data_IF_348578560317
#
_entry.id   IF_348578560317
#
_cell.length_a   1.000
_cell.length_b   1.000
_cell.length_c   1.000
_cell.angle_alpha   90.00
_cell.angle_beta   90.00
_cell.angle_gamma   90.00
#
_symmetry.space_group_name_H-M   'P 1'
#
loop_
_entity.id
_entity.type
_entity.pdbx_description
1 polymer ?
#
# COMPACT_ATOMS: atom_id res chain seq x y z
N UNK A 1 -15.26 -25.20 -1.66
CA UNK A 1 -14.53 -23.87 -1.42
C UNK A 1 -15.08 -23.21 -0.25
N UNK A 2 -14.32 -23.38 0.73
CA UNK A 2 -14.49 -22.31 1.67
C UNK A 2 -13.47 -21.09 1.83
N UNK A 3 -13.70 -20.38 2.22
CA UNK A 3 -13.34 -18.43 2.44
C UNK A 3 -13.18 -18.11 3.75
N UNK A 4 -12.55 -17.96 4.71
CA UNK A 4 -13.14 -17.66 6.27
C UNK A 4 -11.68 -15.92 5.82
N UNK A 5 -12.44 -15.25 6.93
CA UNK A 5 -11.79 -14.14 7.71
C UNK A 5 -12.31 -13.80 8.55
N UNK A 6 -11.34 -12.73 9.68
CA UNK A 6 -11.30 -12.13 11.22
C UNK A 6 -12.25 -11.00 10.85
N UNK A 7 -12.86 -10.37 9.81
CA UNK A 7 -13.69 -9.55 9.88
C UNK A 7 -14.99 -9.68 9.16
N UNK A 8 -15.94 -10.16 10.08
CA UNK A 8 -17.08 -10.38 10.11
C UNK A 8 -18.38 -9.81 9.21
N UNK A 9 -17.84 -8.71 9.23
CA UNK A 9 -18.03 -7.40 8.19
C UNK A 9 -18.17 -7.89 6.90
N UNK A 10 -16.99 -8.06 6.40
CA UNK A 10 -16.26 -8.44 4.72
C UNK A 10 -17.00 -9.56 4.89
N UNK A 11 -17.14 -10.84 5.37
CA UNK A 11 -18.02 -12.03 5.63
C UNK A 11 -19.02 -11.96 5.01
N UNK A 12 -19.85 -11.31 5.70
CA UNK A 12 -21.36 -11.09 5.30
C UNK A 12 -21.23 -10.59 4.22
N UNK A 13 -20.54 -9.32 4.10
CA UNK A 13 -20.56 -8.88 2.90
C UNK A 13 -20.20 -9.21 1.26
N UNK A 14 -19.44 -10.30 1.57
CA UNK A 14 -18.59 -11.22 0.89
C UNK A 14 -19.59 -12.38 0.40
N UNK A 15 -19.94 -13.13 1.51
CA UNK A 15 -21.28 -14.48 1.42
C UNK A 15 -22.28 -13.87 0.41
N UNK A 16 -22.74 -12.28 0.59
CA UNK A 16 -24.22 -11.95 -0.11
C UNK A 16 -23.82 -11.67 -1.51
N UNK A 17 -22.44 -10.75 -1.71
CA UNK A 17 -21.89 -10.95 -3.37
C UNK A 17 -21.96 -11.91 -4.06
N UNK A 18 -20.86 -12.85 -3.13
CA UNK A 18 -20.61 -13.86 -4.21
C UNK A 18 -20.69 -15.34 -3.31
N UNK A 19 -21.26 -15.83 -2.73
CA UNK A 19 -21.64 -16.81 -1.61
C UNK A 19 -22.97 -17.77 -3.08
N UNK A 20 -22.29 -19.27 -2.43
CA UNK A 20 -23.02 -20.47 -3.44
C UNK A 20 -23.21 -21.29 -3.04
N UNK A 21 -23.25 -22.49 -4.03
CA UNK A 21 -23.39 -23.79 -3.12
C UNK A 21 -21.84 -24.13 -3.37
N UNK A 22 -21.26 -23.60 -4.26
CA UNK A 22 -19.93 -24.22 -4.55
C UNK A 22 -18.49 -23.31 -3.71
N UNK A 23 -18.90 -22.18 -3.18
CA UNK A 23 -17.89 -21.46 -2.23
C UNK A 23 -19.32 -20.64 -0.95
N UNK A 24 -18.25 -20.67 0.25
CA UNK A 24 -18.72 -20.17 1.50
C UNK A 24 -17.83 -19.33 1.85
N UNK A 25 -18.31 -18.23 2.81
CA UNK A 25 -17.24 -17.09 3.14
C UNK A 25 -17.95 -17.52 5.01
N UNK A 26 -17.08 -17.84 5.70
CA UNK A 26 -17.03 -17.93 7.24
C UNK A 26 -16.09 -17.22 8.31
N UNK A 27 -16.35 -16.88 9.13
CA UNK A 27 -15.29 -16.91 10.34
C UNK A 27 -14.23 -17.81 10.08
N UNK A 28 -12.76 -17.56 10.98
CA UNK A 28 -11.85 -18.06 11.45
C UNK A 28 -12.14 -19.14 12.31
N UNK A 29 -12.98 -20.14 12.47
CA UNK A 29 -13.09 -21.12 13.16
C UNK A 29 -13.54 -22.64 12.39
N UNK A 30 -12.83 -23.08 13.14
CA UNK A 30 -12.39 -24.59 12.03
C UNK A 30 -12.63 -25.85 12.77
N UNK A 31 -13.04 -25.81 13.97
CA UNK A 31 -13.50 -27.23 14.61
C UNK A 31 -14.32 -28.30 14.16
N UNK A 32 -15.05 -27.46 13.34
CA UNK A 32 -15.99 -28.29 12.34
C UNK A 32 -15.71 -28.89 11.25
N UNK A 33 -14.60 -28.52 10.66
CA UNK A 33 -13.54 -28.79 9.84
C UNK A 33 -12.88 -30.74 9.79
N UNK A 34 -12.76 -31.66 9.13
CA UNK A 34 -12.75 -33.14 9.45
C UNK A 34 -10.96 -32.43 8.94
N UNK A 35 -9.91 -32.99 10.02
CA UNK A 35 -8.51 -33.20 9.09
C UNK A 35 -8.65 -34.05 7.98
N UNK A 36 -7.78 -33.14 7.37
CA UNK A 36 -7.16 -33.59 6.20
C UNK A 36 -8.22 -33.60 4.55
N UNK A 37 -9.31 -32.45 5.00
CA UNK A 37 -10.29 -32.71 3.89
C UNK A 37 -10.06 -31.38 2.35
N UNK A 38 -8.98 -30.78 2.89
CA UNK A 38 -8.18 -29.65 1.91
C UNK A 38 -7.27 -30.02 0.78
N UNK A 39 -7.18 -30.08 -0.02
CA UNK A 39 -6.01 -29.99 -0.87
C UNK A 39 -5.35 -29.35 -1.24
N UNK A 40 -5.43 -27.58 -1.11
CA UNK A 40 -4.82 -26.33 -0.82
C UNK A 40 -5.94 -25.99 -0.08
N UNK A 41 -4.75 -25.38 0.83
CA UNK A 41 -5.40 -24.21 1.51
C UNK A 41 -4.43 -22.73 1.49
N UNK A 42 -5.06 -21.74 0.84
CA UNK A 42 -4.28 -20.42 0.80
C UNK A 42 -4.58 -19.60 1.75
N UNK A 43 -3.54 -18.76 1.99
CA UNK A 43 -3.11 -17.73 3.19
C UNK A 43 -2.77 -16.85 2.48
N UNK A 44 -3.50 -15.85 2.77
CA UNK A 44 -3.11 -14.09 1.81
C UNK A 44 -1.45 -13.78 2.58
N UNK A 45 -1.41 -13.42 3.81
CA UNK A 45 -0.48 -13.27 4.65
C UNK A 45 0.04 -14.47 5.74
N UNK A 46 0.82 -14.83 6.08
CA UNK A 46 1.46 -15.54 7.04
C UNK A 46 2.02 -15.31 8.16
N UNK A 47 2.12 -13.90 8.56
CA UNK A 47 2.53 -13.04 9.39
C UNK A 47 1.84 -13.20 10.74
N UNK A 48 0.55 -13.43 10.91
CA UNK A 48 -0.57 -13.59 11.78
C UNK A 48 0.19 -15.27 12.08
N UNK A 49 0.05 -16.50 11.73
CA UNK A 49 0.35 -17.49 11.70
C UNK A 49 1.93 -17.68 12.45
N UNK A 50 2.79 -16.85 12.21
CA UNK A 50 4.35 -16.59 12.52
C UNK A 50 4.26 -16.18 13.94
N UNK A 51 3.51 -14.92 14.51
CA UNK A 51 3.24 -14.66 15.67
C UNK A 51 2.63 -15.77 16.54
N UNK A 52 1.93 -16.20 15.96
CA UNK A 52 0.68 -16.98 16.50
C UNK A 52 1.35 -18.62 16.44
N UNK A 53 1.94 -19.50 16.56
CA UNK A 53 2.30 -20.88 15.90
C UNK A 53 1.22 -22.18 16.59
N UNK A 54 0.27 -21.77 16.77
CA UNK A 54 -0.82 -22.50 17.46
C UNK A 54 -1.47 -22.58 16.34
N UNK A 55 -2.08 -21.44 16.08
CA UNK A 55 -3.02 -21.17 14.68
C UNK A 55 -2.87 -21.96 13.59
N UNK A 56 -1.19 -22.40 13.40
CA UNK A 56 -0.80 -22.83 12.20
C UNK A 56 -0.96 -24.30 12.59
N UNK A 57 -1.14 -24.83 13.14
CA UNK A 57 -1.50 -26.00 13.87
C UNK A 57 -2.84 -26.69 13.41
N UNK A 58 -4.07 -25.76 13.42
CA UNK A 58 -5.20 -25.90 13.02
C UNK A 58 -5.13 -25.73 11.60
N UNK A 59 -4.77 -24.88 10.94
CA UNK A 59 -4.51 -25.00 9.09
C UNK A 59 -3.67 -26.37 8.66
N UNK A 60 -2.31 -26.58 9.31
CA UNK A 60 -1.67 -27.77 9.05
C UNK A 60 -2.56 -29.35 9.11
N UNK A 61 -3.57 -28.90 10.16
CA UNK A 61 -4.52 -30.38 10.22
C UNK A 61 -5.52 -30.24 9.24
N UNK A 62 -6.01 -29.48 8.57
CA UNK A 62 -6.82 -29.30 7.77
C UNK A 62 -6.55 -29.93 6.16
N UNK A 63 -4.68 -29.47 5.94
CA UNK A 63 -4.31 -30.41 4.36
C UNK A 63 -4.56 -31.28 4.56
N UNK A 64 -4.61 -32.21 3.27
CA UNK A 64 -4.26 -33.21 2.86
C UNK A 64 -3.42 -34.12 2.99
N UNK A 65 -3.42 -35.14 2.90
CA UNK A 65 -1.66 -35.57 2.70
C UNK A 65 -1.33 -35.24 1.49
N UNK A 66 -1.08 -34.95 0.52
CA UNK A 66 -1.25 -34.84 -0.89
C UNK A 66 -1.47 -33.46 -1.46
N UNK A 67 -1.57 -32.31 0.06
CA UNK A 67 -2.36 -31.05 -0.49
C UNK A 67 -1.10 -30.08 0.07
N UNK A 68 -1.39 -29.39 -0.41
CA UNK A 68 -0.09 -27.90 0.02
C UNK A 68 -0.79 -26.33 0.89
N UNK A 69 -0.40 -26.34 1.32
CA UNK A 69 -0.51 -24.86 2.21
C UNK A 69 0.38 -24.02 1.32
N UNK A 70 -0.49 -22.88 0.87
CA UNK A 70 0.36 -22.35 0.44
C UNK A 70 0.26 -20.53 0.65
N UNK A 71 0.79 -19.60 0.82
CA UNK A 71 1.40 -18.32 1.81
C UNK A 71 1.95 -17.46 1.27
N UNK A 72 1.59 -16.15 1.19
CA UNK A 72 2.86 -15.44 1.22
C UNK A 72 3.68 -14.65 2.45
N UNK A 73 4.46 -14.43 2.15
CA UNK A 73 5.02 -13.78 4.19
C UNK A 73 5.86 -12.47 3.27
N UNK A 74 5.73 -11.43 3.92
CA UNK A 74 6.27 -10.25 3.51
C UNK A 74 7.97 -10.10 3.78
N UNK A 75 8.70 -9.75 3.22
CA UNK A 75 10.13 -9.08 3.80
C UNK A 75 10.10 -7.97 3.94
N UNK A 76 10.73 -7.25 4.93
CA UNK A 76 10.50 -6.21 5.61
C UNK A 76 11.89 -4.72 4.87
N UNK A 77 12.80 -6.32 4.44
CA UNK A 77 13.92 -5.71 4.06
C UNK A 77 14.00 -5.49 2.45
N UNK A 78 12.76 -6.03 1.56
CA UNK A 78 12.53 -5.97 0.19
C UNK A 78 11.76 -4.61 0.09
N UNK A 79 12.18 -4.20 -1.12
CA UNK A 79 11.43 -2.95 -2.17
C UNK A 79 10.21 -3.69 -2.50
N UNK A 80 9.41 -3.23 -1.60
CA UNK A 80 7.76 -3.51 -1.87
C UNK A 80 7.19 -2.30 -2.47
N UNK A 81 6.57 -2.49 -3.41
CA UNK A 81 5.48 -0.99 -4.24
C UNK A 81 5.11 -0.27 -2.77
N UNK A 82 4.47 -0.84 -1.51
CA UNK A 82 3.56 0.11 -0.92
C UNK A 82 4.51 0.48 0.41
N UNK A 83 6.18 0.65 0.27
CA UNK A 83 6.44 1.57 1.46
C UNK A 83 6.28 2.83 1.83
N UNK A 84 5.19 2.97 0.55
CA UNK A 84 4.14 4.33 1.19
C UNK A 84 3.01 3.91 2.29
N UNK A 85 3.06 3.06 2.89
CA UNK A 85 2.08 2.52 3.91
C UNK A 85 2.21 2.23 5.21
N UNK A 86 1.37 2.66 6.09
CA UNK A 86 1.92 2.57 7.62
C UNK A 86 2.33 2.33 8.59
N UNK A 87 3.19 2.17 9.53
CA UNK A 87 4.00 1.53 10.15
C UNK A 87 3.14 0.30 11.13
N UNK A 88 3.73 -1.05 10.68
CA UNK A 88 3.10 -2.00 10.95
C UNK A 88 3.35 -2.00 12.60
N UNK A 89 2.99 -2.01 13.51
CA UNK A 89 2.56 -2.29 14.96
C UNK A 89 3.17 -4.12 15.23
N UNK A 90 4.55 -3.59 16.06
CA UNK A 90 5.45 -4.72 15.69
C UNK A 90 6.90 -5.45 15.00
N UNK A 91 7.32 -5.67 15.28
CA UNK A 91 8.41 -6.32 14.03
C UNK A 91 7.74 -7.46 13.65
N UNK A 92 8.04 -6.91 12.09
CA UNK A 92 7.68 -8.04 11.58
C UNK A 92 8.18 -9.28 11.18
N UNK A 93 7.99 -10.49 10.71
CA UNK A 93 8.33 -12.04 11.40
C UNK A 93 9.06 -12.01 10.29
N UNK A 94 10.33 -13.08 10.52
CA UNK A 94 11.45 -13.08 9.51
C UNK A 94 11.37 -14.26 8.45
N UNK A 95 11.74 -14.07 7.29
CA UNK A 95 11.75 -15.60 6.86
C UNK A 95 12.11 -16.84 7.84
N UNK A 96 13.43 -16.80 8.73
CA UNK A 96 13.79 -17.89 9.09
C UNK A 96 12.79 -18.58 10.65
N UNK A 97 11.74 -17.48 10.72
CA UNK A 97 11.09 -17.71 11.82
C UNK A 97 9.72 -18.21 11.22
N UNK A 98 9.25 -18.12 10.11
CA UNK A 98 8.49 -18.89 8.79
C UNK A 98 9.01 -20.24 8.47
N UNK A 99 10.09 -20.46 8.45
CA UNK A 99 10.87 -21.92 8.27
C UNK A 99 10.99 -23.10 9.52
N UNK A 100 11.35 -22.14 10.59
CA UNK A 100 10.74 -22.91 11.67
C UNK A 100 9.53 -23.17 12.27
N UNK A 101 8.54 -22.47 12.12
CA UNK A 101 7.35 -22.63 12.34
C UNK A 101 6.55 -23.34 11.21
N UNK A 102 6.66 -23.68 10.23
CA UNK A 102 6.32 -24.24 8.98
C UNK A 102 6.69 -25.87 9.30
N UNK A 103 8.68 -26.45 9.36
CA UNK A 103 9.23 -27.24 9.63
C UNK A 103 8.33 -28.27 10.03
N UNK A 104 7.79 -28.17 11.76
CA UNK A 104 7.43 -29.19 11.92
C UNK A 104 6.02 -29.93 11.60
N UNK A 105 5.04 -29.19 10.52
CA UNK A 105 4.26 -29.71 10.02
C UNK A 105 4.07 -29.94 9.12
N UNK A 106 5.19 -29.95 7.96
CA UNK A 106 5.34 -30.17 6.65
C UNK A 106 6.78 -30.37 6.20
N UNK A 107 6.94 -31.65 5.83
CA UNK A 107 8.17 -32.36 5.55
C UNK A 107 8.99 -31.31 3.86
N UNK A 108 8.16 -31.21 3.52
CA UNK A 108 8.56 -30.12 2.41
C UNK A 108 8.14 -28.92 2.35
N UNK A 109 8.82 -27.91 2.33
CA UNK A 109 8.88 -26.48 2.33
C UNK A 109 9.62 -26.04 0.98
N UNK A 110 8.91 -25.30 0.32
CA UNK A 110 9.23 -25.15 -0.82
C UNK A 110 9.47 -22.95 -0.72
N UNK A 111 10.08 -22.36 -1.26
CA UNK A 111 9.91 -20.60 -1.15
C UNK A 111 10.43 -20.00 -2.38
N UNK A 112 9.40 -19.52 -3.17
CA UNK A 112 9.79 -18.12 -4.33
C UNK A 112 9.86 -16.96 -4.06
N UNK A 113 11.02 -16.81 -3.94
CA UNK A 113 11.32 -15.20 -4.05
C UNK A 113 10.60 -14.08 -4.94
N UNK A 114 9.78 -13.32 -4.94
CA UNK A 114 9.31 -12.24 -5.30
C UNK A 114 10.47 -11.01 -5.19
N UNK A 115 11.09 -10.50 -6.40
CA UNK A 115 12.06 -9.72 -6.32
C UNK A 115 11.82 -8.51 -7.37
N UNK A 116 12.11 -7.37 -7.41
CA UNK A 116 11.81 -5.93 -8.42
C UNK A 116 12.88 -5.73 -8.39
N UNK A 117 12.81 -6.33 -9.82
CA UNK A 117 13.92 -6.00 -11.31
C UNK A 117 13.66 -5.03 -12.38
N UNK A 118 12.74 -6.07 -13.15
CA UNK A 118 12.16 -4.64 -13.89
C UNK A 118 10.62 -5.55 -14.32
N UNK A 119 10.17 -6.25 -13.05
CA UNK A 119 9.01 -6.89 -13.01
C UNK A 119 8.81 -7.79 -11.81
N UNK A 120 8.35 -8.18 -11.41
CA UNK A 120 8.04 -9.36 -10.48
C UNK A 120 8.46 -10.65 -10.80
N UNK A 121 9.28 -11.32 -10.36
CA UNK A 121 9.85 -12.63 -11.05
C UNK A 121 9.54 -13.15 -9.48
N UNK A 122 9.03 -14.58 -9.46
CA UNK A 122 8.78 -15.68 -8.98
C UNK A 122 9.83 -17.03 -9.20
N UNK A 123 10.87 -17.19 -8.16
CA UNK A 123 12.16 -17.89 -8.57
C UNK A 123 12.35 -18.74 -7.44
N UNK A 124 11.76 -20.20 -7.35
CA UNK A 124 12.03 -21.04 -6.52
C UNK A 124 13.48 -21.77 -6.32
N UNK A 125 13.94 -21.62 -4.93
CA UNK A 125 15.55 -21.88 -4.29
C UNK A 125 16.00 -23.32 -4.62
N UNK A 126 14.77 -23.92 -5.06
CA UNK A 126 15.44 -25.84 -5.64
C UNK A 126 16.52 -25.84 -6.45
N UNK A 127 17.56 -25.64 -7.05
CA UNK A 127 18.46 -25.52 -8.10
C UNK A 127 19.51 -25.37 -8.44
N UNK A 128 20.52 -25.68 -8.83
CA UNK A 128 21.31 -24.55 -9.40
C UNK A 128 20.81 -23.38 -10.63
N UNK A 129 20.05 -22.87 -9.73
CA UNK A 129 19.44 -21.53 -10.30
C UNK A 129 19.87 -20.47 -10.45
N UNK A 130 20.05 -20.09 -11.67
CA UNK A 130 20.59 -18.79 -12.58
C UNK A 130 20.88 -17.38 -11.79
N UNK A 131 22.00 -17.44 -11.53
CA UNK A 131 22.87 -16.31 -10.73
C UNK A 131 22.08 -14.85 -11.57
N UNK A 132 21.64 -14.07 -11.50
CA UNK A 132 21.15 -13.18 -12.29
C UNK A 132 21.95 -12.41 -11.54
N UNK A 133 22.35 -11.69 -11.92
CA UNK A 133 23.89 -10.52 -11.43
C UNK A 133 22.82 -9.51 -10.87
N UNK A 134 22.75 -9.17 -9.91
CA UNK A 134 22.48 -8.70 -8.58
C UNK A 134 23.34 -6.88 -8.82
N UNK A 135 24.18 -6.80 -9.46
CA UNK A 135 25.32 -5.56 -9.28
C UNK A 135 24.83 -4.44 -9.92
N UNK A 136 23.54 -4.26 -10.11
CA UNK A 136 22.85 -3.68 -11.11
C UNK A 136 21.47 -3.16 -9.62
N UNK A 137 21.51 -3.28 -9.12
CA UNK A 137 20.60 -3.18 -8.00
C UNK A 137 21.41 -3.52 -6.75
N UNK A 138 21.59 -2.04 -6.17
CA UNK A 138 22.61 -2.06 -4.59
C UNK A 138 21.68 -2.89 -3.91
N UNK A 139 21.82 -3.89 -3.26
CA UNK A 139 21.35 -4.80 -2.22
C UNK A 139 19.31 -4.69 -2.73
N UNK A 140 19.01 -5.15 -3.60
CA UNK A 140 17.48 -5.55 -2.82
C UNK A 140 16.86 -7.01 -2.94
N UNK A 141 17.00 -6.83 -1.92
CA UNK A 141 16.44 -7.91 -1.34
C UNK A 141 14.67 -8.54 -1.48
N UNK A 142 14.55 -9.73 -2.27
CA UNK A 142 13.14 -9.94 -1.79
C UNK A 142 11.94 -9.23 -1.31
N UNK A 143 10.70 -8.82 -1.83
CA UNK A 143 9.65 -7.83 -0.97
C UNK A 143 8.90 -8.83 -0.90
N UNK A 144 8.53 -10.38 -0.98
CA UNK A 144 7.40 -11.44 -0.31
C UNK A 144 8.38 -12.45 -0.86
N UNK A 145 8.01 -13.26 -0.16
CA UNK A 145 8.30 -15.33 0.19
C UNK A 145 6.92 -15.65 0.08
N UNK A 146 6.81 -16.11 -1.70
CA UNK A 146 5.75 -17.64 -1.68
C UNK A 146 6.04 -18.49 -1.00
N UNK A 147 5.41 -19.00 -0.14
CA UNK A 147 5.60 -20.57 0.39
C UNK A 147 4.78 -21.43 -0.06
N UNK A 148 5.49 -22.37 -0.63
CA UNK A 148 4.31 -23.83 -0.62
C UNK A 148 4.94 -24.78 0.32
N UNK A 149 4.01 -25.25 1.11
CA UNK A 149 4.67 -26.25 2.04
C UNK A 149 3.63 -28.04 2.30
N UNK A 150 4.32 -28.91 1.85
CA UNK A 150 3.28 -29.76 2.03
C UNK A 150 4.13 -31.42 2.49
N UNK A 151 3.49 -32.20 2.50
CA UNK A 151 4.04 -33.18 2.86
C UNK A 151 5.01 -33.99 1.37
N UNK A 152 4.61 -33.60 0.79
CA UNK A 152 5.42 -34.35 -0.85
C UNK A 152 5.70 -33.35 -1.52
N UNK A 153 6.53 -33.04 -2.32
CA UNK A 153 7.18 -31.53 -2.90
C UNK A 153 6.24 -31.64 -3.83
N UNK A 154 6.44 -30.45 -4.13
CA UNK A 154 5.93 -29.64 -5.67
C UNK A 154 6.39 -30.13 -6.40
N UNK A 155 5.40 -30.18 -7.31
CA UNK A 155 5.87 -30.30 -9.40
C UNK A 155 6.98 -29.33 -9.26
N UNK A 156 8.12 -29.42 -9.92
CA UNK A 156 8.82 -28.78 -10.19
C UNK A 156 8.57 -27.92 -11.34
N UNK A 157 8.30 -26.59 -11.24
CA UNK A 157 8.26 -25.44 -11.26
C UNK A 157 8.89 -24.30 -12.43
N UNK A 158 8.99 -25.01 -13.25
CA UNK A 158 10.42 -23.88 -13.83
C UNK A 158 10.04 -22.56 -13.60
N UNK A 159 11.22 -21.98 -13.46
CA UNK A 159 11.14 -20.24 -13.22
C UNK A 159 10.99 -19.45 -13.90
N UNK A 160 9.49 -18.80 -13.87
CA UNK A 160 8.82 -18.47 -14.89
C UNK A 160 8.47 -17.03 -14.74
N UNK A 161 9.05 -15.71 -15.81
CA UNK A 161 8.50 -14.92 -15.75
C UNK A 161 6.57 -14.32 -15.48
N UNK A 162 6.76 -13.67 -15.03
CA UNK A 162 5.34 -13.12 -14.67
C UNK A 162 5.56 -11.48 -15.28
N UNK A 163 5.13 -11.21 -16.30
CA UNK A 163 4.60 -10.18 -15.76
C UNK A 163 3.65 -9.30 -15.11
N UNK A 164 3.38 -9.01 -14.07
CA UNK A 164 1.84 -8.34 -13.80
C UNK A 164 1.61 -6.92 -13.84
N UNK A 165 0.49 -7.03 -13.91
CA UNK A 165 -0.61 -5.34 -14.47
C UNK A 165 0.30 -4.67 -13.49
N UNK A 166 1.02 -3.57 -14.27
CA UNK A 166 1.64 -2.15 -13.57
C UNK A 166 1.17 -1.32 -12.25
N UNK A 167 -0.51 -2.18 -12.09
CA UNK A 167 -1.61 -1.49 -10.91
C UNK A 167 -1.13 -3.05 -10.08
N UNK A 168 -1.14 -2.68 -8.65
CA UNK A 168 -0.66 -3.19 -8.12
C UNK A 168 -2.04 -4.39 -7.69
N UNK A 169 -2.06 -5.60 -7.69
CA UNK A 169 -3.40 -6.30 -7.72
C UNK A 169 -4.00 -6.76 -6.47
N UNK A 170 -3.69 -6.27 -5.50
CA UNK A 170 -4.07 -6.11 -4.19
C UNK A 170 -5.12 -5.28 -3.56
N UNK A 171 -4.63 -3.64 -3.65
CA UNK A 171 -5.76 -2.88 -2.83
C UNK A 171 -5.28 -1.67 -3.49
N UNK A 172 -5.57 -1.55 -4.83
CA UNK A 172 -5.33 0.20 -5.31
C UNK A 172 -6.98 0.86 -5.70
N UNK A 173 -7.82 -0.05 -5.80
CA UNK A 173 -9.21 0.19 -6.60
C UNK A 173 -10.25 0.82 -5.12
N UNK A 174 -10.35 0.09 -4.03
CA UNK A 174 -10.87 0.53 -2.74
C UNK A 174 -10.29 1.17 -2.24
N UNK A 175 -8.64 1.61 -1.64
CA UNK A 175 -8.16 2.22 -1.06
C UNK A 175 -8.53 3.79 -1.54
N UNK A 176 -8.27 4.29 -2.88
CA UNK A 176 -8.05 5.56 -3.31
C UNK A 176 -9.77 6.05 -3.51
N UNK A 177 -10.52 5.31 -3.49
CA UNK A 177 -12.48 5.20 -3.84
C UNK A 177 -12.50 5.82 -1.66
N UNK A 178 -11.56 4.84 -0.97
CA UNK A 178 -12.12 4.98 0.34
C UNK A 178 -11.60 6.69 0.93
N UNK A 179 -10.56 6.44 0.67
CA UNK A 179 -9.86 7.79 0.82
C UNK A 179 -10.66 9.27 0.11
N UNK A 180 -10.94 9.08 -0.72
CA UNK A 180 -11.78 10.15 -1.55
C UNK A 180 -13.31 9.88 -0.79
N UNK A 181 -13.95 9.15 -0.51
CA UNK A 181 -14.98 8.84 0.44
C UNK A 181 -14.85 9.00 1.37
N UNK A 182 -13.45 8.73 2.23
CA UNK A 182 -13.52 9.50 3.67
C UNK A 182 -13.27 10.87 4.02
N UNK A 183 -12.39 11.05 2.79
CA UNK A 183 -12.29 12.75 2.80
C UNK A 183 -13.65 13.67 2.36
N UNK A 184 -14.64 13.29 1.46
CA UNK A 184 -15.89 13.37 1.66
C UNK A 184 -17.05 13.18 2.57
N UNK A 185 -16.79 12.29 3.45
CA UNK A 185 -17.24 11.85 4.56
C UNK A 185 -16.88 12.93 5.98
N UNK A 186 -15.39 13.24 5.92
CA UNK A 186 -14.98 14.19 6.85
C UNK A 186 -15.55 15.61 6.39
N UNK A 187 -15.67 16.03 5.08
CA UNK A 187 -16.07 17.31 4.44
C UNK A 187 -18.02 17.49 4.93
N UNK A 188 -18.08 16.67 4.87
CA UNK A 188 -19.90 16.22 4.63
C UNK A 188 -19.96 16.53 6.08
N UNK A 189 -19.26 15.73 7.18
CA UNK A 189 -19.37 15.79 8.73
C UNK A 189 -19.23 17.19 9.34
N UNK A 190 -18.06 17.85 8.39
CA UNK A 190 -17.68 19.46 8.78
C UNK A 190 -18.86 20.30 8.75
N UNK A 191 -18.78 20.00 7.56
CA UNK A 191 -20.65 20.58 6.80
C UNK A 191 -21.98 20.80 8.47
N UNK A 192 -22.05 19.43 8.39
CA UNK A 192 -23.05 19.34 9.43
C UNK A 192 -22.68 19.73 11.02
N UNK A 193 -21.41 19.47 11.43
CA UNK A 193 -21.05 20.53 12.63
C UNK A 193 -20.83 22.00 12.60
N UNK A 194 -20.73 22.24 11.34
CA UNK A 194 -20.93 24.29 10.98
C UNK A 194 -22.10 24.47 11.42
N UNK A 195 -23.13 23.50 11.13
CA UNK A 195 -24.64 24.40 11.02
C UNK A 195 -25.17 23.69 12.10
N UNK A 196 -24.84 22.86 13.08
CA UNK A 196 -25.11 22.60 14.80
C UNK A 196 -24.70 24.01 15.46
N UNK A 197 -23.21 24.39 15.07
CA UNK A 197 -22.66 25.03 15.88
C UNK A 197 -23.19 26.80 15.46
N UNK A 198 -23.63 26.70 14.27
CA UNK A 198 -24.47 28.10 13.88
C UNK A 198 -25.71 28.54 14.67
N UNK A 199 -26.39 27.10 14.69
CA UNK A 199 -27.94 27.14 15.07
C UNK A 199 -27.75 26.97 16.85
N UNK A 200 -27.00 26.60 17.55
CA UNK A 200 -26.30 26.37 18.82
C UNK A 200 -26.15 28.14 19.50
N UNK A 201 -25.11 28.64 18.42
CA UNK A 201 -24.66 30.44 18.65
C UNK A 201 -26.12 30.78 18.51
N UNK A 202 -27.07 30.82 17.73
CA UNK A 202 -28.33 31.54 17.87
C UNK A 202 -29.15 31.14 18.52
N UNK A 203 -29.77 29.90 19.32
CA UNK A 203 -30.03 29.68 20.56
C UNK A 203 -29.36 30.05 21.62
N UNK A 204 -28.16 30.14 22.14
CA UNK A 204 -27.48 30.67 22.64
C UNK A 204 -27.90 32.50 23.33
N UNK A 205 -27.68 33.10 21.52
CA UNK A 205 -28.08 34.93 21.83
C UNK A 205 -29.60 34.96 22.47
N UNK A 206 -30.86 34.20 21.59
CA UNK A 206 -32.70 34.34 22.47
C UNK A 206 -32.21 33.72 23.80
N UNK A 207 -31.22 33.13 24.58
CA UNK A 207 -31.64 32.52 25.95
C UNK A 207 -30.97 33.83 26.30
N UNK A 208 -29.61 34.42 26.21
CA UNK A 208 -29.01 35.60 26.61
C UNK A 208 -29.91 36.97 26.55
N UNK A 209 -30.69 37.15 25.53
CA UNK A 209 -31.47 38.16 25.28
C UNK A 209 -32.37 37.42 26.66
N UNK A 210 -33.37 36.57 26.55
CA UNK A 210 -34.23 36.06 28.07
C UNK A 210 -33.94 36.54 29.08
N UNK A 211 -32.54 36.14 29.48
CA UNK A 211 -31.79 36.39 30.96
C UNK A 211 -31.95 37.76 31.09
N UNK A 212 -31.18 38.56 29.97
CA UNK A 212 -31.30 40.25 29.65
C UNK A 212 -32.52 40.91 29.68
N UNK A 213 -33.31 40.50 30.04
CA UNK A 213 -34.67 40.76 29.97
C UNK A 213 -35.34 40.77 31.34
N UNK A 214 -35.33 39.42 31.84
CA UNK A 214 -36.05 38.91 33.06
C UNK A 214 -35.03 39.71 34.35
N UNK A 215 -33.99 40.08 34.33
CA UNK A 215 -33.15 40.95 35.37
C UNK A 215 -33.55 42.40 35.77
N UNK A 216 -33.56 43.31 35.08
CA UNK A 216 -34.59 44.40 35.08
C UNK A 216 -36.19 44.21 35.19
N UNK A 217 -36.40 43.04 35.00
CA UNK A 217 -38.16 42.89 36.01
C UNK A 217 -38.18 42.66 36.98
N UNK A 218 -36.87 41.73 37.64
CA UNK A 218 -36.93 41.86 38.99
C UNK A 218 -36.64 42.48 39.78
N UNK A 219 -35.74 43.30 39.06
CA UNK A 219 -35.14 44.82 40.15
C UNK A 219 -36.64 45.66 40.25
N UNK A 220 -37.34 45.96 39.14
CA UNK A 220 -38.30 46.63 39.19
C UNK A 220 -39.56 46.01 39.97
N UNK A 221 -39.63 44.71 40.48
CA UNK A 221 -40.56 44.01 40.67
C UNK A 221 -40.45 44.09 42.77
N UNK A 222 -38.36 44.23 42.72
CA UNK A 222 -38.07 44.38 44.31
C UNK A 222 -38.55 45.48 44.89
N UNK A 223 -37.89 46.73 43.86
CA UNK A 223 -38.59 48.06 44.45
C UNK A 223 -39.58 48.59 44.42
N UNK A 224 -40.81 47.76 43.68
CA UNK A 224 -42.13 47.84 44.24
C UNK A 224 -42.31 47.23 45.58
N UNK A 225 -41.92 46.07 45.66
CA UNK A 225 -42.03 45.13 47.33
C UNK A 225 -41.37 45.96 48.46
N UNK A 226 -40.25 46.55 48.11
CA UNK A 226 -40.19 47.69 49.37
C UNK A 226 -40.59 48.81 49.35
N UNK A 227 -40.71 49.49 48.34
CA UNK A 227 -42.07 50.54 48.60
C UNK A 227 -43.39 50.20 49.28
N UNK A 228 -44.21 49.08 48.74
CA UNK A 228 -44.90 48.57 49.63
C UNK A 228 -44.84 48.11 51.11
N UNK A 229 -43.40 48.14 51.36
CA UNK A 229 -43.14 47.31 52.87
C UNK A 229 -43.20 48.65 53.57
N UNK A 230 -42.28 49.88 53.13
CA UNK A 230 -42.12 51.46 53.29
C UNK A 230 -43.68 51.62 54.10
N UNK A 231 -44.69 51.50 53.07
CA UNK A 231 -46.06 52.36 53.09
C UNK A 231 -46.91 50.97 54.08
N UNK A 232 -46.36 50.43 54.56
CA UNK A 232 -47.38 49.31 55.36
C UNK A 232 -46.58 49.35 56.41
N UNK A 233 -45.31 49.85 56.70
CA UNK A 233 -44.67 50.14 58.23
C UNK A 233 -45.43 51.50 58.73
N UNK A 234 -45.75 53.03 57.62
CA UNK A 234 -46.08 53.64 58.03
C UNK A 234 -47.55 53.61 58.23
N UNK A 235 -48.36 52.91 57.36
CA UNK A 235 -49.48 52.82 58.39
C UNK A 235 -50.03 51.81 59.45
N UNK A 236 -48.70 51.00 60.01
CA UNK A 236 -48.60 50.76 61.15
C UNK A 236 -48.71 51.23 62.20
N UNK A 237 -48.03 52.61 61.84
CA UNK A 237 -48.11 53.85 62.84
C UNK A 237 -49.07 54.34 63.57
N UNK A 238 -50.56 54.63 62.18
CA UNK A 238 -51.43 55.34 62.71
C UNK A 238 -52.51 54.78 62.96
N UNK A 239 -53.47 54.41 64.01
CA UNK A 239 -54.34 53.40 64.43
C UNK A 239 -55.65 53.41 63.93
N UNK A 240 -55.74 54.74 62.99
CA UNK A 240 -57.09 54.83 62.71
C UNK A 240 -57.43 53.62 61.20
N UNK A 241 -56.31 53.20 60.70
CA UNK A 241 -55.80 52.91 59.67
C UNK A 241 -55.76 51.02 59.39
N UNK A 242 -56.94 50.50 59.93
CA UNK A 242 -56.84 49.30 60.11
C UNK A 242 -57.48 48.30 58.66
N UNK A 243 -57.69 48.57 57.86
CA UNK A 243 -58.36 48.26 56.51
C UNK A 243 -57.17 48.24 55.42
N UNK A 244 -56.59 49.61 55.37
CA UNK A 244 -55.75 50.28 54.69
C UNK A 244 -54.34 49.29 55.06
N UNK A 245 -54.24 48.84 56.01
CA UNK A 245 -52.97 47.79 56.80
C UNK A 245 -53.74 46.74 56.01
N UNK A 246 -54.14 46.16 56.03
CA UNK A 246 -54.93 44.63 55.76
C UNK A 246 -54.82 44.70 53.64
N UNK A 247 -54.94 45.61 53.77
CA UNK A 247 -54.99 45.77 52.11
C UNK A 247 -53.39 45.54 51.80
N UNK A 248 -52.75 46.63 52.19
CA UNK A 248 -51.28 46.62 52.25
C UNK A 248 -50.56 45.40 52.21
N UNK A 249 -50.45 44.90 52.96
CA UNK A 249 -50.41 43.28 53.69
C UNK A 249 -50.63 42.29 52.51
N UNK A 250 -52.06 42.73 51.65
CA UNK A 250 -52.33 41.41 50.90
C UNK A 250 -51.70 41.55 49.06
N UNK A 251 -51.58 43.03 49.25
CA UNK A 251 -50.80 44.13 48.21
C UNK A 251 -49.21 43.04 48.14
N UNK A 252 -48.52 43.22 49.09
CA UNK A 252 -47.28 42.83 50.06
C UNK A 252 -47.23 41.40 49.60
N UNK A 253 -47.78 40.44 50.15
CA UNK A 253 -47.71 39.26 49.92
C UNK A 253 -47.76 38.71 48.70
N UNK A 254 -48.75 39.46 48.06
CA UNK A 254 -48.78 39.17 45.95
C UNK A 254 -48.03 39.33 45.72
N UNK A 255 -47.33 40.64 45.66
CA UNK A 255 -45.65 40.75 45.12
C UNK A 255 -44.95 40.56 45.54
N UNK A 256 -44.42 39.43 46.40
CA UNK A 256 -43.20 39.25 47.55
C UNK A 256 -43.61 37.57 46.55
N UNK A 257 -44.87 36.70 46.19
CA UNK A 257 -44.93 35.43 45.64
C UNK A 257 -44.48 35.37 44.33
N UNK A 258 -44.98 36.82 43.55
CA UNK A 258 -44.82 37.60 42.10
C UNK A 258 -43.05 37.42 41.82
N UNK A 259 -42.45 38.33 42.68
CA UNK A 259 -40.92 38.15 42.48
C UNK A 259 -40.21 36.56 42.88
N UNK A 260 -41.15 36.00 43.88
CA UNK A 260 -40.12 34.87 43.85
C UNK A 260 -40.54 33.85 42.80
N UNK A 261 -41.91 33.73 42.03
CA UNK A 261 -41.88 33.17 40.84
C UNK A 261 -40.72 34.08 39.77
N UNK A 262 -40.50 35.17 39.77
CA UNK A 262 -39.45 36.06 38.71
C UNK A 262 -38.17 35.31 38.81
N UNK A 263 -37.84 35.58 40.57
CA UNK A 263 -36.53 35.21 40.89
C UNK A 263 -36.22 33.38 40.45
N UNK A 264 -37.18 32.43 40.62
CA UNK A 264 -37.40 30.81 40.12
C UNK A 264 -36.94 30.86 38.95
N UNK A 265 -37.58 32.02 37.83
CA UNK A 265 -37.73 31.79 36.23
C UNK A 265 -36.51 32.36 36.00
N UNK A 266 -35.63 33.37 36.64
CA UNK A 266 -34.35 33.84 36.17
C UNK A 266 -33.53 33.03 36.70
N UNK A 267 -33.40 32.14 37.66
CA UNK A 267 -32.12 30.88 38.12
C UNK A 267 -32.41 29.72 37.16
N UNK A 268 -33.73 29.66 36.82
CA UNK A 268 -33.61 28.25 35.87
C UNK A 268 -33.22 28.49 34.22
N UNK A 269 -33.74 29.78 33.63
CA UNK A 269 -32.78 30.89 32.48
C UNK A 269 -31.45 30.15 32.80
N UNK A 270 -30.53 30.99 33.65
CA UNK A 270 -29.35 31.26 34.13
C UNK A 270 -29.13 29.68 34.20
N UNK A 271 -29.24 29.01 34.57
CA UNK A 271 -28.68 27.23 34.47
C UNK A 271 -28.81 26.68 33.43
N UNK A 272 -29.89 26.95 32.47
CA UNK A 272 -30.01 26.72 31.26
C UNK A 272 -28.77 27.44 30.29
N UNK A 273 -28.60 28.72 30.33
CA UNK A 273 -27.88 28.89 30.05
C UNK A 273 -26.67 28.80 29.82
N UNK A 274 -25.74 28.86 31.41
CA UNK A 274 -24.77 27.89 31.62
C UNK A 274 -24.70 26.57 30.71
N UNK A 275 -25.50 25.53 30.75
CA UNK A 275 -25.63 24.33 30.35
C UNK A 275 -25.01 24.72 28.84
N UNK A 276 -26.51 25.53 27.94
CA UNK A 276 -25.78 25.36 26.52
C UNK A 276 -24.46 26.10 26.50
N UNK A 277 -23.83 27.14 27.56
CA UNK A 277 -23.03 27.76 27.07
C UNK A 277 -21.53 26.78 26.77
N UNK A 278 -21.75 25.70 27.60
CA UNK A 278 -20.78 24.42 27.52
C UNK A 278 -21.11 23.21 26.57
N UNK A 279 -22.15 23.28 26.30
CA UNK A 279 -22.42 22.49 25.04
C UNK A 279 -21.89 23.68 23.97
N UNK A 280 -22.03 25.01 23.61
CA UNK A 280 -21.49 25.34 22.55
C UNK A 280 -19.63 25.41 22.74
N UNK A 281 -19.27 25.59 23.43
CA UNK A 281 -17.75 25.35 23.69
C UNK A 281 -17.47 23.56 23.39
N UNK A 282 -17.93 22.68 23.56
CA UNK A 282 -17.51 21.34 23.32
C UNK A 282 -17.90 21.10 21.81
N UNK A 283 -18.84 22.04 21.27
CA UNK A 283 -19.26 21.85 19.90
C UNK A 283 -17.96 22.88 18.99
N UNK A 284 -17.97 23.76 19.78
CA UNK A 284 -16.70 24.69 18.89
C UNK A 284 -15.47 23.57 18.80
N UNK A 285 -14.91 22.86 20.08
CA UNK A 285 -13.46 22.34 19.97
C UNK A 285 -14.06 20.84 18.92
N UNK A 286 -14.97 20.26 19.15
CA UNK A 286 -14.98 19.10 17.97
C UNK A 286 -14.99 20.20 16.55
N UNK A 287 -15.65 20.80 15.95
CA UNK A 287 -15.70 21.53 14.87
C UNK A 287 -13.78 21.86 14.74
N UNK A 288 -13.13 22.54 15.16
CA UNK A 288 -11.76 22.86 15.18
C UNK A 288 -10.66 21.29 15.45
N UNK A 289 -11.14 20.39 15.88
CA UNK A 289 -10.47 19.29 15.52
C UNK A 289 -10.82 18.74 14.55
N UNK A 290 -12.27 18.84 14.03
CA UNK A 290 -12.64 17.95 12.40
C UNK A 290 -12.32 18.92 11.68
N UNK A 291 -11.80 20.30 11.92
CA UNK A 291 -11.49 21.39 10.57
C UNK A 291 -9.91 20.76 10.40
N UNK A 292 -9.20 20.60 11.92
CA UNK A 292 -7.54 20.10 11.48
C UNK A 292 -7.73 18.95 10.67
N UNK A 293 -8.66 17.86 11.26
CA UNK A 293 -8.32 16.69 10.54
C UNK A 293 -8.26 16.59 8.89
N UNK A 294 -8.91 17.43 8.46
CA UNK A 294 -9.75 17.81 7.10
C UNK A 294 -7.95 18.27 6.02
N UNK A 295 -7.95 19.30 6.95
CA UNK A 295 -7.01 19.99 6.53
C UNK A 295 -5.31 18.61 6.11
N UNK A 296 -5.29 18.26 7.49
CA UNK A 296 -4.21 17.21 7.26
C UNK A 296 -4.60 16.48 5.98
N UNK A 297 -5.68 15.86 6.18
CA UNK A 297 -5.82 15.14 5.06
C UNK A 297 -5.45 15.47 3.62
N UNK A 298 -6.32 16.84 3.78
CA UNK A 298 -5.86 17.09 2.30
C UNK A 298 -4.12 17.28 1.88
N UNK A 299 -3.68 17.74 3.11
CA UNK A 299 -1.76 17.64 2.77
C UNK A 299 -1.43 16.19 2.44
N UNK A 300 -1.91 15.25 3.14
CA UNK A 300 -1.59 14.04 2.85
C UNK A 300 -1.76 13.74 1.36
N UNK A 301 -2.89 13.91 0.88
CA UNK A 301 -3.15 13.83 -0.49
C UNK A 301 -2.42 14.39 -1.42
N UNK A 302 -1.69 15.55 -1.06
CA UNK A 302 -1.03 16.70 -1.66
C UNK A 302 0.11 15.78 -1.82
N UNK A 303 1.02 15.64 -0.71
CA UNK A 303 2.31 14.53 -0.76
C UNK A 303 2.19 13.67 -1.20
N UNK A 304 1.17 12.52 -1.52
CA UNK A 304 0.89 11.43 -2.12
C UNK A 304 0.75 11.23 -3.21
N UNK A 305 0.18 12.88 -4.04
CA UNK A 305 0.72 13.21 -5.76
C UNK A 305 1.78 13.62 -6.22
N UNK A 306 2.46 14.62 -4.87
CA UNK A 306 3.69 14.99 -5.53
C UNK A 306 4.90 13.67 -5.54
N UNK A 307 4.62 12.64 -4.59
CA UNK A 307 5.35 11.64 -4.83
C UNK A 307 5.18 10.66 -6.26
N UNK A 308 4.16 10.71 -6.42
CA UNK A 308 3.25 9.96 -7.59
C UNK A 308 4.09 10.63 -8.56
N UNK A 309 3.92 12.05 -8.70
CA UNK A 309 4.37 12.36 -10.24
C UNK A 309 5.95 12.13 -9.88
N UNK A 310 6.91 12.43 -9.00
CA UNK A 310 8.37 12.26 -8.78
C UNK A 310 8.71 10.72 -9.24
N UNK A 311 8.19 9.80 -8.72
CA UNK A 311 7.97 8.19 -9.22
C UNK A 311 7.66 7.93 -11.02
N UNK A 312 6.53 8.81 -11.06
CA UNK A 312 6.35 9.22 -12.65
C UNK A 312 7.36 9.19 -13.66
N UNK A 313 8.04 10.68 -13.46
CA UNK A 313 9.48 10.35 -14.25
C UNK A 313 10.22 10.37 -13.64
N UNK A 314 11.02 9.39 -12.72
CA UNK A 314 11.78 8.57 -12.79
C UNK A 314 11.30 7.02 -13.28
N UNK A 315 10.30 6.79 -13.76
CA UNK A 315 10.20 5.64 -14.79
C UNK A 315 10.42 6.04 -16.21
N UNK A 316 9.52 7.58 -16.37
CA UNK A 316 9.91 7.91 -17.78
C UNK A 316 11.55 8.02 -18.29
N UNK A 317 12.13 8.58 -17.30
CA UNK A 317 13.86 8.62 -17.30
C UNK A 317 14.33 7.15 -18.02
N UNK A 318 14.23 6.17 -16.63
CA UNK A 318 14.17 4.76 -16.56
C UNK A 318 14.01 4.30 -18.03
N UNK A 319 13.06 4.48 -18.23
CA UNK A 319 12.75 4.06 -20.11
C UNK A 319 13.26 4.54 -21.13
N UNK A 320 13.34 6.02 -20.78
CA UNK A 320 14.01 6.41 -22.17
C UNK A 320 15.45 5.58 -21.96
N UNK A 321 16.42 5.66 -21.02
CA UNK A 321 17.93 4.88 -20.58
C UNK A 321 17.34 3.53 -21.53
N UNK A 322 16.87 2.57 -20.86
CA UNK A 322 16.41 1.59 -21.64
C UNK A 322 16.52 1.06 -23.08
N UNK A 323 15.85 2.53 -23.46
CA UNK A 323 15.75 2.07 -24.95
C UNK A 323 16.63 3.28 -25.88
N UNK A 324 17.74 4.08 -24.89
CA UNK A 324 19.31 4.59 -25.48
C UNK A 324 20.07 3.07 -25.29
N UNK A 325 19.47 2.05 -24.58
CA UNK A 325 20.27 1.36 -24.32
C UNK A 325 20.18 -0.34 -25.24
N UNK A 326 19.15 -0.35 -25.88
CA UNK A 326 18.52 -1.32 -26.80
C UNK A 326 19.20 -0.92 -28.13
N UNK A 327 19.08 0.91 -28.20
CA UNK A 327 19.82 1.13 -29.49
C UNK A 327 20.81 1.32 -29.42
N UNK A 328 22.36 1.25 -28.81
CA UNK A 328 22.92 0.75 -28.44
C UNK A 328 23.55 -0.52 -28.62
N UNK A 329 22.54 -1.52 -27.99
CA UNK A 329 22.98 -3.00 -28.38
C UNK A 329 22.46 -3.22 -30.06
N UNK A 330 21.83 -2.49 -30.76
CA UNK A 330 21.59 -3.22 -32.44
C UNK A 330 22.89 -2.21 -32.87
N UNK A 331 22.96 -1.05 -32.35
CA UNK A 331 24.50 -0.98 -33.35
C UNK A 331 25.51 -1.84 -32.97
N UNK A 332 25.80 -2.05 -32.04
CA UNK A 332 26.46 -2.87 -31.37
C UNK A 332 26.71 -4.59 -32.03
N UNK A 333 25.98 -4.92 -32.46
CA UNK A 333 25.16 -5.64 -33.51
C UNK A 333 25.86 -6.04 -35.02
N UNK A 334 24.76 -4.57 -35.26
CA UNK A 334 25.07 -4.41 -36.92
C UNK A 334 26.70 -4.35 -36.88
N UNK A 335 27.67 -3.83 -36.10
CA UNK A 335 29.15 -3.64 -36.03
C UNK A 335 30.06 -4.96 -35.93
N UNK A 336 29.29 -5.78 -35.27
CA UNK A 336 29.96 -7.18 -35.13
C UNK A 336 29.75 -7.98 -36.22
N UNK A 337 28.31 -7.69 -37.13
CA UNK A 337 27.92 -8.31 -38.27
C UNK A 337 29.02 -7.90 -39.25
N UNK A 338 29.30 -6.49 -39.87
CA UNK A 338 29.88 -6.28 -40.24
C UNK A 338 31.55 -6.04 -40.41
N UNK A 339 32.34 -6.43 -39.24
CA UNK A 339 33.75 -7.09 -38.93
C UNK A 339 33.47 -8.28 -39.66
N UNK A 340 32.26 -9.11 -39.09
CA UNK A 340 32.42 -10.39 -39.40
C UNK A 340 32.63 -10.87 -41.00
N UNK A 341 31.77 -9.97 -41.99
CA UNK A 341 32.03 -9.95 -43.31
C UNK A 341 33.64 -9.10 -43.51
N UNK A 342 33.88 -8.46 -42.92
CA UNK A 342 34.81 -8.13 -43.41
C UNK A 342 36.38 -9.72 -43.07
N UNK A 343 36.21 -9.73 -42.20
CA UNK A 343 36.67 -10.76 -41.55
C UNK A 343 36.62 -11.84 -42.65
N UNK A 344 36.07 -12.25 -42.63
CA UNK A 344 35.24 -13.32 -44.36
C UNK A 344 35.78 -12.75 -45.64
N UNK A 345 35.83 -11.40 -45.82
CA UNK A 345 36.62 -10.79 -47.13
C UNK A 345 37.67 -11.46 -47.35
N UNK A 346 38.59 -10.74 -45.96
CA UNK A 346 40.04 -10.95 -45.74
C UNK A 346 40.92 -12.29 -45.89
N UNK A 347 39.77 -13.12 -45.29
CA UNK A 347 40.52 -14.70 -45.57
C UNK A 347 39.71 -15.15 -46.54
N UNK A 348 38.71 -14.93 -47.89
CA UNK A 348 39.12 -15.29 -49.35
C UNK A 348 39.91 -14.58 -49.72
N UNK A 349 39.96 -13.36 -49.22
CA UNK A 349 41.62 -12.47 -50.03
C UNK A 349 42.92 -13.57 -50.11
N UNK A 350 42.92 -13.71 -49.02
CA UNK A 350 44.06 -14.52 -48.39
C UNK A 350 44.41 -15.84 -48.84
N UNK A 351 43.31 -16.89 -48.77
CA UNK A 351 43.31 -17.92 -49.74
C UNK A 351 43.53 -17.89 -51.26
N UNK A 352 42.98 -16.96 -51.55
CA UNK A 352 43.14 -16.88 -53.07
C UNK A 352 44.73 -16.44 -53.43
N UNK A 353 45.49 -15.42 -52.38
CA UNK A 353 46.60 -15.25 -52.53
C UNK A 353 47.79 -16.13 -52.16
N UNK A 354 47.71 -17.36 -51.40
CA UNK A 354 48.08 -18.64 -51.20
C UNK A 354 48.07 -19.59 -52.56
N UNK A 355 46.98 -20.06 -52.98
CA UNK A 355 46.30 -20.56 -54.34
C UNK A 355 47.05 -20.05 -55.43
N UNK A 356 47.03 -18.53 -55.53
CA UNK A 356 48.13 -17.69 -56.85
C UNK A 356 49.78 -18.24 -56.23
N UNK A 357 50.21 -18.21 -54.98
CA UNK A 357 51.55 -18.33 -54.49
C UNK A 357 51.90 -19.74 -54.81
N UNK A 358 51.20 -21.23 -54.46
CA UNK A 358 51.01 -22.10 -55.35
C UNK A 358 51.23 -22.81 -56.36
N UNK A 359 50.28 -22.05 -57.39
CA UNK A 359 50.68 -21.75 -58.59
C UNK A 359 51.79 -21.58 -59.28
N UNK A 360 52.18 -20.46 -58.73
CA UNK A 360 53.56 -19.84 -59.24
C UNK A 360 54.54 -20.61 -58.82
N UNK A 361 54.49 -21.45 -57.31
CA UNK A 361 55.57 -22.30 -57.02
C UNK A 361 55.87 -23.57 -57.84
N UNK A 362 54.35 -24.10 -58.15
CA UNK A 362 53.96 -25.51 -59.39
C UNK A 362 54.49 -24.87 -60.66
N UNK A 363 54.40 -23.64 -61.20
CA UNK A 363 55.20 -23.00 -62.62
C UNK A 363 56.59 -22.86 -62.45
N UNK A 364 57.17 -22.17 -61.54
CA UNK A 364 58.73 -22.24 -61.39
C UNK A 364 59.03 -23.86 -60.97
N UNK A 365 58.78 -24.55 -60.25
CA UNK A 365 58.96 -25.64 -60.35
C UNK A 365 59.33 -26.73 -62.09
N UNK A 366 58.38 -26.69 -62.83
CA UNK A 366 58.07 -27.31 -63.77
C UNK A 366 58.90 -26.73 -64.69
N UNK A 367 59.04 -25.21 -64.67
CA UNK A 367 60.53 -24.37 -65.47
C UNK A 367 61.98 -25.36 -65.42
N UNK A 368 61.82 -25.13 -63.58
CA UNK A 368 63.17 -25.64 -63.02
C UNK A 368 63.21 -27.16 -63.77
N UNK A 369 62.38 -28.07 -63.54
CA UNK A 369 62.32 -29.40 -63.74
C UNK A 369 62.73 -29.53 -66.01
N UNK A 370 62.09 -28.51 -66.46
CA UNK A 370 62.53 -28.69 -68.16
C UNK A 370 64.02 -27.77 -68.26
N UNK A 371 64.58 -27.19 -67.37
CA UNK A 371 65.75 -26.63 -67.25
C UNK A 371 66.77 -27.66 -67.36
N UNK A 372 66.59 -28.37 -66.23
CA UNK A 372 67.23 -29.71 -65.51
C UNK A 372 66.95 -31.22 -66.49
N UNK A 373 66.04 -31.19 -67.49
CA UNK A 373 65.79 -31.86 -68.40
C UNK A 373 67.11 -31.48 -69.64
N UNK A 374 66.66 -30.24 -69.97
CA UNK A 374 67.17 -30.11 -71.11
C UNK A 374 68.92 -30.00 -70.72
N UNK A 375 69.09 -29.50 -69.87
CA UNK A 375 71.03 -29.88 -69.40
C UNK A 375 71.33 -31.25 -69.16
N UNK A 376 70.95 -31.96 -68.55
CA UNK A 376 70.93 -33.79 -68.49
C UNK A 376 71.39 -34.15 -70.08
N UNK A 377 69.84 -33.36 -71.08
CA UNK A 377 70.43 -33.86 -72.65
C UNK A 377 71.21 -32.98 -73.56
N UNK A 378 71.91 -32.04 -72.88
CA UNK A 378 73.18 -31.36 -73.30
C UNK A 378 73.85 -32.06 -72.83
N UNK A 379 74.12 -32.62 -71.43
CA UNK A 379 74.88 -33.54 -71.08
C UNK A 379 75.33 -34.82 -71.71
N UNK A 380 74.52 -35.52 -71.74
CA UNK A 380 74.64 -36.71 -72.61
C UNK A 380 74.85 -36.60 -74.29
N UNK A 381 74.51 -34.43 -74.68
CA UNK A 381 74.87 -35.01 -76.19
C UNK A 381 76.49 -34.77 -76.28
N UNK A 382 77.02 -33.78 -74.81
CA UNK A 382 78.15 -33.66 -74.75
C UNK A 382 79.20 -35.04 -74.60
N UNK A 383 78.70 -35.57 -73.57
CA UNK A 383 79.61 -37.20 -73.69
C UNK A 383 79.35 -38.18 -74.76
N UNK A 384 78.07 -37.80 -75.72
CA UNK A 384 78.29 -38.31 -76.91
C UNK A 384 79.34 -37.99 -78.04
N UNK A 385 79.80 -37.29 -77.98
CA UNK A 385 80.27 -36.10 -78.96
C UNK A 385 82.03 -36.12 -78.39
N UNK A 386 82.38 -36.36 -76.83
CA UNK A 386 83.35 -36.78 -76.85
C UNK A 386 84.10 -38.61 -76.91
N UNK A 387 83.15 -39.11 -76.83
CA UNK A 387 83.26 -40.65 -77.07
C UNK A 387 83.28 -40.74 -79.11
N UNK A 388 83.23 -39.41 -80.21
CA UNK A 388 83.52 -39.58 -81.19
C UNK A 388 84.91 -39.14 -81.37
N UNK A 389 85.72 -38.64 -80.50
CA UNK A 389 86.79 -38.03 -80.46
C UNK A 389 87.87 -39.16 -79.90
N UNK A 390 87.88 -40.06 -79.68
CA UNK A 390 88.40 -41.36 -79.42
C UNK A 390 88.34 -42.35 -80.37
#
# INVERSE_FOLDING_TARGET
>A
MVACDEDLAAVEAAQKAYGGPTLRFRANVYDDLEPGSFDVVLVADLAPYVRAPTLLEELARLVSKQGHLIGGLRNPGGLALWQLMEVEEGAPPTYGQLLDVLAPHFAHVEVATQSPLLGYQLAFERGEGLQVDGSLIRGGEAAYFLVVAGQEPARSVDPTWVQLPPEPLAFTRGRLDEVAQRAKGWEERTGKLKEVVSKLRAELSDREAEVASLKPSLEVAREEGARLSAQLEQARQTPQAARERDELSAKLRRRELEQQVLQERLSDAERRLMQQRLEMEDAQRAQTEASVQVLAAQEAHRLERARREEVGASLEETRERLTQAYAQVRDLQDEISNLRIDREKDRIAADRAQEQAEDRRRYAEAARERELRIAGQYSSALAAVEHLKD
#
